data_IF_781135345131
#
_entry.id   IF_781135345131
#
_cell.length_a   1.000
_cell.length_b   1.000
_cell.length_c   1.000
_cell.angle_alpha   90.00
_cell.angle_beta   90.00
_cell.angle_gamma   90.00
#
_symmetry.space_group_name_H-M   'P 1'
#
loop_
_entity.id
_entity.type
_entity.pdbx_description
1 polymer ?
#
# COMPACT_ATOMS: atom_id res chain seq x y z
N UNK A 1 46.15 -7.28 15.17
CA UNK A 1 45.35 -7.44 13.45
C UNK A 1 44.53 -8.05 12.98
N UNK A 2 43.49 -7.95 13.06
CA UNK A 2 41.89 -8.67 13.67
C UNK A 2 41.83 -8.71 12.10
N UNK A 3 41.35 -10.33 11.34
CA UNK A 3 40.38 -10.81 10.04
C UNK A 3 39.25 -10.01 10.32
N UNK A 4 38.96 -9.78 9.21
CA UNK A 4 37.43 -9.39 8.97
C UNK A 4 36.72 -10.75 9.04
N UNK A 5 35.60 -11.31 10.08
CA UNK A 5 34.65 -12.23 10.00
C UNK A 5 33.60 -12.05 8.61
N UNK A 6 33.83 -13.11 7.61
CA UNK A 6 33.19 -13.34 6.80
C UNK A 6 32.04 -13.59 7.28
N UNK A 7 30.76 -12.95 7.07
CA UNK A 7 28.92 -12.96 7.32
C UNK A 7 28.90 -13.59 5.90
N UNK A 8 29.04 -15.00 5.89
CA UNK A 8 28.35 -15.66 4.95
C UNK A 8 27.46 -16.51 5.42
N UNK A 9 26.24 -15.89 5.86
CA UNK A 9 25.20 -16.80 6.54
C UNK A 9 24.12 -17.43 4.97
N UNK A 10 24.19 -19.18 4.49
CA UNK A 10 23.88 -19.16 3.19
C UNK A 10 22.39 -18.67 3.31
N UNK A 11 22.11 -17.88 2.35
CA UNK A 11 20.49 -17.00 1.90
C UNK A 11 19.93 -18.08 1.53
N UNK A 12 19.10 -18.64 2.62
CA UNK A 12 17.93 -19.70 1.90
C UNK A 12 17.42 -18.82 1.36
N UNK A 13 17.21 -19.28 0.25
CA UNK A 13 16.64 -18.63 -1.41
C UNK A 13 15.16 -19.70 -1.03
N UNK A 14 14.69 -19.25 -0.57
CA UNK A 14 12.56 -19.72 -1.05
C UNK A 14 12.38 -18.88 -2.20
N UNK A 15 11.97 -20.22 -3.31
CA UNK A 15 11.67 -19.76 -4.47
C UNK A 15 10.78 -19.09 -3.96
N UNK A 16 10.56 -17.75 -4.83
CA UNK A 16 9.39 -16.93 -5.05
C UNK A 16 8.86 -17.49 -5.99
N UNK A 17 7.34 -18.46 -5.17
CA UNK A 17 6.44 -19.06 -6.16
C UNK A 17 5.55 -17.81 -6.86
N UNK A 18 5.29 -17.34 -7.92
CA UNK A 18 4.67 -16.59 -8.33
C UNK A 18 3.11 -16.17 -8.44
N UNK A 19 3.28 -15.66 -7.19
CA UNK A 19 1.97 -15.44 -6.44
C UNK A 19 1.09 -14.26 -7.51
N UNK A 20 1.30 -14.49 -8.57
CA UNK A 20 0.26 -13.70 -9.25
C UNK A 20 -0.57 -14.40 -9.61
N UNK A 21 -1.76 -13.63 -9.49
CA UNK A 21 -3.33 -14.16 -9.13
C UNK A 21 -3.75 -13.55 -10.44
N UNK A 22 -4.66 -13.79 -10.81
CA UNK A 22 -6.06 -12.79 -12.14
C UNK A 22 -6.47 -11.70 -11.01
N UNK A 23 -6.80 -10.81 -11.59
CA UNK A 23 -7.57 -9.23 -11.25
C UNK A 23 -9.23 -10.10 -11.07
N UNK A 24 -9.66 -9.43 -9.79
CA UNK A 24 -10.91 -9.82 -9.59
C UNK A 24 -11.82 -9.18 -9.77
N UNK A 25 -11.71 -8.13 -10.67
CA UNK A 25 -12.49 -7.97 -11.79
C UNK A 25 -12.77 -8.14 -13.13
N UNK A 26 -14.24 -8.90 -13.08
CA UNK A 26 -14.79 -9.25 -14.39
C UNK A 26 -14.02 -8.26 -15.49
N UNK A 27 -13.42 -9.09 -16.23
CA UNK A 27 -13.38 -8.64 -17.59
C UNK A 27 -11.87 -8.36 -17.79
N UNK A 28 -10.95 -8.03 -16.74
CA UNK A 28 -9.73 -7.72 -16.21
C UNK A 28 -8.53 -8.69 -16.43
N UNK A 29 -7.93 -8.43 -17.62
CA UNK A 29 -6.81 -9.52 -17.90
C UNK A 29 -5.20 -9.43 -17.43
N UNK A 30 -5.36 -8.36 -16.64
CA UNK A 30 -4.09 -8.24 -15.40
C UNK A 30 -3.88 -9.33 -14.35
N UNK A 31 -2.43 -9.09 -14.12
CA UNK A 31 -2.10 -9.73 -13.21
C UNK A 31 -1.84 -9.29 -12.01
N UNK A 32 -2.09 -9.96 -10.44
CA UNK A 32 -1.58 -9.14 -9.41
C UNK A 32 -0.91 -9.77 -8.71
N UNK A 33 -0.03 -9.68 -7.87
CA UNK A 33 0.65 -9.91 -5.95
C UNK A 33 -0.20 -9.20 -5.00
N UNK A 34 -1.37 -8.81 -5.55
CA UNK A 34 -2.15 -8.13 -4.22
C UNK A 34 -2.80 -9.14 -3.35
N UNK A 35 -2.83 -9.18 -1.71
CA UNK A 35 -3.39 -10.02 -1.60
C UNK A 35 -4.69 -9.74 -1.66
N UNK A 36 -5.25 -8.73 -1.90
CA UNK A 36 -6.89 -8.28 -2.22
C UNK A 36 -7.20 -8.84 -3.49
N UNK A 37 -6.25 -9.34 -4.34
CA UNK A 37 -6.66 -9.98 -6.07
C UNK A 37 -7.06 -9.09 -6.91
N UNK A 38 -6.79 -7.23 -6.48
CA UNK A 38 -7.06 -6.71 -7.29
C UNK A 38 -6.00 -6.22 -8.35
N UNK A 39 -5.58 -5.50 -9.50
CA UNK A 39 -4.61 -5.07 -10.09
C UNK A 39 -4.54 -3.80 -9.68
N UNK A 40 -3.32 -3.34 -10.11
CA UNK A 40 -3.15 -1.36 -9.61
C UNK A 40 -4.10 -0.70 -10.23
N UNK A 41 -4.36 -0.77 -11.62
CA UNK A 41 -5.27 0.50 -12.04
C UNK A 41 -7.17 0.16 -10.98
N UNK A 42 -7.36 -1.20 -10.33
CA UNK A 42 -8.22 -1.43 -9.63
C UNK A 42 -8.20 -1.79 -8.43
N UNK A 43 -7.14 -1.66 -7.72
CA UNK A 43 -6.57 -1.15 -6.40
C UNK A 43 -7.04 0.32 -6.45
N UNK A 44 -8.04 1.07 -6.65
CA UNK A 44 -8.88 2.06 -5.75
C UNK A 44 -9.01 2.33 -4.41
N UNK A 45 -8.95 1.01 -3.74
CA UNK A 45 -9.04 0.65 -1.91
C UNK A 45 -7.57 1.31 -1.93
N UNK A 46 -7.57 2.12 -0.89
CA UNK A 46 -6.69 2.74 0.03
C UNK A 46 -7.14 1.65 0.87
N UNK A 47 -6.41 0.60 1.79
CA UNK A 47 -6.59 -0.01 2.69
C UNK A 47 -6.92 0.77 4.14
N UNK A 48 -7.94 1.16 4.42
CA UNK A 48 -8.58 1.91 5.68
C UNK A 48 -8.89 1.08 6.77
N UNK A 49 -8.34 0.71 7.83
CA UNK A 49 -9.24 0.57 8.98
C UNK A 49 -9.29 1.38 10.54
N UNK A 50 -9.75 1.01 11.12
CA UNK A 50 -9.92 1.92 12.67
C UNK A 50 -9.64 0.91 13.91
N UNK A 51 -9.43 1.99 14.67
CA UNK A 51 -9.84 1.05 16.47
C UNK A 51 -10.40 2.09 17.31
N UNK A 52 -10.23 2.09 18.46
CA UNK A 52 -11.10 2.94 19.33
C UNK A 52 -10.59 4.23 19.13
N UNK A 53 -8.93 4.26 18.91
CA UNK A 53 -8.04 5.62 19.46
C UNK A 53 -7.22 5.92 18.22
N UNK A 54 -7.54 5.18 16.78
CA UNK A 54 -6.09 5.29 15.96
C UNK A 54 -7.25 4.83 14.66
N UNK A 55 -6.67 5.48 13.33
CA UNK A 55 -6.81 5.35 12.10
C UNK A 55 -5.82 4.80 11.03
N UNK A 56 -5.81 3.44 10.69
CA UNK A 56 -5.13 3.06 9.49
C UNK A 56 -5.17 3.46 8.22
N UNK A 57 -4.31 4.28 7.80
CA UNK A 57 -4.56 4.33 6.18
C UNK A 57 -3.43 3.56 5.54
N UNK A 58 -3.29 2.66 4.61
CA UNK A 58 -2.35 2.08 3.58
C UNK A 58 -1.40 1.61 4.40
N UNK A 59 -1.91 1.34 5.99
CA UNK A 59 -0.94 0.73 6.99
C UNK A 59 -0.01 1.67 7.57
N UNK A 60 -0.30 2.81 7.13
CA UNK A 60 0.34 4.09 8.33
C UNK A 60 -0.61 4.37 9.37
N UNK A 61 -0.11 4.32 11.01
CA UNK A 61 -1.03 4.43 12.26
C UNK A 61 -1.27 5.73 12.70
N UNK A 62 -2.76 6.31 12.32
CA UNK A 62 -2.60 8.08 12.69
C UNK A 62 -3.49 7.87 13.93
N UNK A 63 -3.41 8.98 14.94
CA UNK A 63 -4.42 9.76 15.91
C UNK A 63 -5.60 10.07 15.48
N UNK A 64 -6.42 10.37 15.74
CA UNK A 64 -7.64 10.62 15.57
C UNK A 64 -7.40 12.03 15.43
N UNK A 65 -6.82 12.97 15.91
CA UNK A 65 -6.58 14.37 15.62
C UNK A 65 -5.36 14.34 14.22
N UNK A 66 -4.79 13.04 14.01
CA UNK A 66 -3.88 13.45 12.88
C UNK A 66 -4.61 13.03 11.58
N UNK A 67 -5.46 11.94 11.36
CA UNK A 67 -6.40 11.54 10.56
C UNK A 67 -7.39 12.43 10.02
N UNK A 68 -7.74 13.52 11.09
CA UNK A 68 -8.87 14.39 10.38
C UNK A 68 -8.28 15.14 9.87
N UNK A 69 -6.64 16.26 10.64
CA UNK A 69 -5.91 17.01 9.57
C UNK A 69 -5.60 16.44 8.54
N UNK A 70 -5.51 15.22 8.10
CA UNK A 70 -4.57 14.57 7.16
C UNK A 70 -5.88 14.63 5.63
N UNK A 71 -6.97 14.20 6.59
CA UNK A 71 -8.13 13.98 5.68
C UNK A 71 -8.99 15.45 4.91
N UNK A 72 -8.96 16.81 5.77
CA UNK A 72 -8.34 18.00 5.36
C UNK A 72 -7.83 18.45 4.44
N UNK A 73 -6.46 17.99 4.80
CA UNK A 73 -5.37 18.68 3.50
C UNK A 73 -5.36 17.62 2.49
N UNK A 74 -6.40 16.59 1.75
CA UNK A 74 -6.26 16.05 0.78
C UNK A 74 -8.11 16.25 0.26
N UNK A 75 -8.71 17.01 1.16
CA UNK A 75 -9.78 17.57 0.05
C UNK A 75 -9.34 18.94 -0.19
N UNK A 76 -8.50 20.13 0.78
CA UNK A 76 -7.91 21.04 -0.34
C UNK A 76 -7.13 21.01 -1.27
N UNK A 77 -5.99 19.96 -1.66
CA UNK A 77 -5.70 19.71 -2.59
C UNK A 77 -6.29 18.87 -4.02
N UNK A 78 -7.51 17.66 -3.63
CA UNK A 78 -8.42 17.77 -4.11
C UNK A 78 -9.40 18.88 -5.12
N UNK A 79 -9.90 19.94 -4.58
CA UNK A 79 -10.49 21.28 -5.17
C UNK A 79 -9.25 21.92 -5.89
N UNK A 80 -7.79 22.04 -5.38
CA UNK A 80 -6.95 22.53 -6.38
C UNK A 80 -6.49 21.74 -7.76
N UNK A 81 -6.58 20.71 -7.67
CA UNK A 81 -6.87 20.23 -8.86
C UNK A 81 -7.62 19.60 -9.78
N UNK A 82 -8.82 20.07 -9.30
CA UNK A 82 -9.99 20.39 -9.99
C UNK A 82 -9.73 22.10 -10.50
N UNK A 83 -9.68 22.80 -9.60
CA UNK A 83 -9.53 24.20 -10.46
C UNK A 83 -8.27 24.30 -11.71
N UNK A 84 -7.26 23.35 -11.67
CA UNK A 84 -6.13 23.95 -12.86
C UNK A 84 -6.64 22.48 -13.96
N UNK A 85 -8.21 22.25 -14.37
CA UNK A 85 -8.38 21.39 -14.97
C UNK A 85 -9.46 21.98 -15.61
N UNK A 86 -10.20 23.05 -15.20
CA UNK A 86 -11.16 23.94 -16.05
C UNK A 86 -10.33 25.37 -16.35
#
# INVERSE_FOLDING_TARGET
MTAPQRYGGAARYYPQTDNRKPCAVAGCDQVTQAISGRCFQHRTDIPVSRTQDAISVAGITFTVAAARALGDRIHDLADEIEKDRT
#
